data_IF_739285152843
#
_entry.id   IF_739285152843
#
_cell.length_a   1.000
_cell.length_b   1.000
_cell.length_c   1.000
_cell.angle_alpha   90.00
_cell.angle_beta   90.00
_cell.angle_gamma   90.00
#
_symmetry.space_group_name_H-M   'P 1'
#
loop_
_entity.id
_entity.type
_entity.pdbx_description
1 polymer ?
#
# COMPACT_ATOMS: atom_id res chain seq x y z
N UNK A 1 -37.12 -97.71 4.11
CA UNK A 1 -37.47 -96.57 5.36
C UNK A 1 -36.49 -96.26 5.21
N UNK A 2 -36.42 -94.65 4.44
CA UNK A 2 -34.90 -93.97 4.87
C UNK A 2 -35.19 -92.72 4.97
N UNK A 3 -34.49 -92.39 5.76
CA UNK A 3 -35.34 -90.83 6.45
C UNK A 3 -33.77 -89.70 5.30
N UNK A 4 -34.17 -88.96 4.95
CA UNK A 4 -32.94 -87.86 4.28
C UNK A 4 -32.78 -86.86 4.39
N UNK A 5 -32.09 -86.28 5.71
CA UNK A 5 -32.60 -85.26 6.31
C UNK A 5 -31.21 -84.08 5.45
N UNK A 6 -31.43 -83.03 4.74
CA UNK A 6 -31.02 -82.21 4.18
C UNK A 6 -30.73 -81.01 4.99
N UNK A 7 -29.76 -80.32 5.64
CA UNK A 7 -29.42 -79.41 6.49
C UNK A 7 -28.62 -78.19 5.35
N UNK A 8 -29.48 -77.26 5.48
CA UNK A 8 -29.44 -75.99 4.40
C UNK A 8 -28.72 -75.24 5.54
N UNK A 9 -27.36 -75.14 4.90
CA UNK A 9 -26.04 -74.07 5.67
C UNK A 9 -26.56 -72.59 5.10
N UNK A 10 -27.36 -71.71 5.90
CA UNK A 10 -27.20 -70.14 5.63
C UNK A 10 -25.99 -69.47 5.77
N UNK A 11 -24.99 -68.99 4.53
CA UNK A 11 -23.72 -68.14 4.62
C UNK A 11 -25.07 -66.64 5.24
N UNK A 12 -24.59 -66.32 6.14
CA UNK A 12 -24.95 -64.87 6.47
C UNK A 12 -23.30 -63.91 6.13
N UNK A 13 -23.35 -63.21 4.53
CA UNK A 13 -22.56 -62.16 4.30
C UNK A 13 -22.93 -60.72 5.35
N UNK A 14 -21.77 -60.86 6.00
CA UNK A 14 -21.68 -59.65 6.57
C UNK A 14 -21.09 -58.70 6.03
N UNK A 15 -21.65 -57.43 5.54
CA UNK A 15 -20.96 -56.47 4.41
C UNK A 15 -20.64 -55.77 5.35
N UNK A 16 -18.87 -55.65 5.75
CA UNK A 16 -18.19 -54.94 6.37
C UNK A 16 -18.16 -53.35 5.90
N UNK A 17 -19.09 -52.42 6.05
CA UNK A 17 -18.77 -51.36 5.43
C UNK A 17 -17.86 -50.50 5.99
N UNK A 18 -16.58 -50.11 5.06
CA UNK A 18 -15.52 -49.33 6.11
C UNK A 18 -16.21 -47.85 5.56
N UNK A 19 -16.24 -46.88 6.84
CA UNK A 19 -16.46 -45.56 6.12
C UNK A 19 -15.18 -45.03 6.38
N UNK A 20 -14.45 -44.92 5.15
CA UNK A 20 -13.50 -43.86 5.07
C UNK A 20 -13.48 -42.28 6.02
N UNK A 21 -13.78 -42.19 6.56
CA UNK A 21 -13.72 -40.92 7.21
C UNK A 21 -12.42 -40.10 6.69
N UNK A 22 -12.11 -39.21 5.35
CA UNK A 22 -11.90 -38.11 5.05
C UNK A 22 -11.91 -36.95 6.61
N UNK A 23 -10.19 -36.87 6.16
CA UNK A 23 -10.00 -36.17 7.28
C UNK A 23 -10.54 -34.78 6.51
N UNK A 24 -11.66 -33.97 7.42
CA UNK A 24 -12.43 -32.72 6.87
C UNK A 24 -10.84 -32.14 7.04
N UNK A 25 -10.44 -31.10 6.26
CA UNK A 25 -9.28 -30.36 6.05
C UNK A 25 -9.81 -29.03 6.53
N UNK A 26 -10.14 -28.75 7.67
CA UNK A 26 -10.66 -27.04 8.12
C UNK A 26 -10.67 -25.84 6.91
N UNK A 27 -11.11 -25.23 6.10
CA UNK A 27 -10.92 -24.52 5.45
C UNK A 27 -9.97 -23.24 6.50
N UNK A 28 -8.87 -22.79 5.86
CA UNK A 28 -8.43 -21.61 6.46
C UNK A 28 -9.53 -20.57 6.85
N UNK A 29 -9.05 -19.86 7.77
CA UNK A 29 -9.75 -18.37 8.20
C UNK A 29 -9.75 -17.70 6.83
N UNK A 30 -10.60 -17.13 6.67
CA UNK A 30 -11.37 -16.59 5.20
C UNK A 30 -11.54 -17.21 4.02
N UNK A 31 -11.52 -18.42 4.04
CA UNK A 31 -11.59 -19.10 2.94
C UNK A 31 -12.55 -20.09 3.23
N UNK A 32 -13.50 -19.71 1.82
CA UNK A 32 -14.61 -21.03 1.81
C UNK A 32 -14.99 -21.33 0.27
N UNK A 33 -16.57 -22.38 0.26
CA UNK A 33 -16.61 -22.35 -1.26
C UNK A 33 -16.66 -21.28 -2.23
N UNK A 34 -17.05 -20.29 -1.79
CA UNK A 34 -17.70 -18.87 -2.90
C UNK A 34 -16.90 -17.72 -2.39
N UNK A 35 -16.03 -17.58 -1.50
CA UNK A 35 -15.32 -16.54 -1.47
C UNK A 35 -14.35 -16.59 -0.33
N UNK A 36 -13.14 -16.07 -0.65
CA UNK A 36 -12.22 -15.26 -0.49
C UNK A 36 -11.68 -13.92 0.64
N UNK A 37 -11.96 -14.42 1.93
CA UNK A 37 -12.69 -12.87 2.90
C UNK A 37 -10.88 -12.26 2.90
N UNK A 38 -11.01 -11.20 2.93
CA UNK A 38 -9.68 -9.87 2.61
C UNK A 38 -10.16 -9.01 3.59
N UNK A 39 -9.15 -8.72 4.75
CA UNK A 39 -9.25 -8.01 5.59
C UNK A 39 -8.78 -6.57 5.60
N UNK A 40 -9.13 -5.34 5.38
CA UNK A 40 -8.30 -3.90 4.84
C UNK A 40 -9.00 -2.99 6.07
N UNK A 41 -7.62 -2.55 6.91
CA UNK A 41 -7.93 -0.99 7.52
C UNK A 41 -7.34 -0.17 6.97
N UNK A 42 -8.00 0.53 6.14
CA UNK A 42 -7.56 1.99 5.36
C UNK A 42 -8.00 3.30 6.35
N UNK A 43 -7.60 4.99 5.33
CA UNK A 43 -7.76 6.11 6.49
C UNK A 43 -8.86 6.18 5.06
N UNK A 44 -10.70 6.85 5.82
CA UNK A 44 -11.19 7.13 4.32
C UNK A 44 -12.08 8.28 4.89
N UNK A 45 -11.67 8.61 6.56
CA UNK A 45 -12.08 9.85 7.12
C UNK A 45 -10.54 10.39 7.65
N UNK A 46 -10.80 12.14 8.24
CA UNK A 46 -9.10 12.76 8.70
C UNK A 46 -9.09 13.35 7.46
N UNK A 47 -7.88 13.84 7.91
CA UNK A 47 -6.91 14.58 6.93
C UNK A 47 -6.68 13.96 5.90
N UNK A 48 -6.79 12.73 5.26
CA UNK A 48 -5.89 11.89 4.23
C UNK A 48 -7.12 11.00 3.51
N UNK A 49 -8.91 11.03 3.68
CA UNK A 49 -9.69 10.80 3.67
C UNK A 49 -9.28 10.30 1.55
N UNK A 50 -9.37 11.76 1.05
CA UNK A 50 -9.65 11.75 -0.43
C UNK A 50 -8.50 10.49 -1.40
N UNK A 51 -6.74 10.37 -0.03
CA UNK A 51 -6.07 9.45 -0.91
C UNK A 51 -6.72 8.34 -0.45
N UNK A 52 -7.23 7.93 0.51
CA UNK A 52 -7.97 6.70 0.93
C UNK A 52 -8.83 6.25 0.38
N UNK A 53 -9.71 7.22 -0.05
CA UNK A 53 -10.89 7.05 -0.66
C UNK A 53 -10.29 6.32 -2.00
N UNK A 54 -9.61 7.26 -2.84
CA UNK A 54 -9.33 6.93 -4.43
C UNK A 54 -8.48 5.82 -4.44
N UNK A 55 -7.46 5.35 -3.24
CA UNK A 55 -6.80 4.07 -3.26
C UNK A 55 -7.75 2.63 -3.48
N UNK A 56 -8.98 3.06 -2.40
CA UNK A 56 -9.89 1.91 -2.02
C UNK A 56 -10.56 1.78 -3.16
N UNK A 57 -10.99 2.83 -4.11
CA UNK A 57 -11.85 2.94 -5.25
C UNK A 57 -10.72 2.06 -6.36
N UNK A 58 -9.77 2.04 -6.24
CA UNK A 58 -8.38 1.52 -7.40
C UNK A 58 -8.61 0.08 -7.00
N UNK A 59 -8.33 -0.37 -5.80
CA UNK A 59 -8.67 -2.00 -5.57
C UNK A 59 -9.96 -2.44 -5.53
N UNK A 60 -11.11 -2.10 -5.66
CA UNK A 60 -12.51 -2.41 -6.11
C UNK A 60 -12.69 -2.54 -7.48
N UNK A 61 -12.11 -1.17 -8.59
CA UNK A 61 -12.51 -1.62 -10.00
C UNK A 61 -12.10 -2.77 -10.23
N UNK A 62 -10.22 -3.06 -9.71
CA UNK A 62 -9.35 -4.53 -10.42
C UNK A 62 -10.79 -5.63 -9.66
N UNK A 63 -10.82 -5.81 -8.60
CA UNK A 63 -11.24 -6.45 -7.69
C UNK A 63 -12.82 -7.22 -8.41
N UNK A 64 -13.62 -6.11 -8.71
CA UNK A 64 -14.96 -6.21 -9.34
C UNK A 64 -14.64 -7.04 -10.80
N UNK A 65 -13.09 -6.54 -12.05
CA UNK A 65 -13.78 -7.16 -12.76
C UNK A 65 -13.20 -8.41 -13.01
N UNK A 66 -11.95 -8.92 -11.72
CA UNK A 66 -11.65 -10.12 -11.79
C UNK A 66 -13.16 -11.20 -10.75
N UNK A 67 -13.90 -10.45 -9.89
CA UNK A 67 -14.74 -11.32 -9.78
C UNK A 67 -16.03 -11.31 -10.49
N UNK A 68 -16.22 -10.16 -11.40
CA UNK A 68 -16.95 -10.80 -12.94
C UNK A 68 -16.49 -12.15 -13.77
N UNK A 69 -15.11 -12.15 -14.01
CA UNK A 69 -14.60 -13.14 -14.58
C UNK A 69 -14.56 -14.49 -14.11
N UNK A 70 -15.09 -14.50 -12.66
CA UNK A 70 -15.29 -15.97 -11.54
C UNK A 70 -14.73 -15.83 -10.49
N UNK A 71 -13.79 -14.79 -10.19
CA UNK A 71 -12.77 -14.82 -9.00
C UNK A 71 -11.60 -16.06 -9.36
N UNK A 72 -11.10 -16.09 -8.06
CA UNK A 72 -10.16 -17.23 -8.02
C UNK A 72 -10.79 -18.30 -7.69
N UNK A 73 -10.23 -19.67 -8.84
CA UNK A 73 -10.65 -21.04 -8.17
C UNK A 73 -12.30 -21.04 -7.59
N UNK A 74 -12.93 -20.13 -8.49
CA UNK A 74 -14.74 -19.94 -8.32
C UNK A 74 -14.95 -19.25 -7.11
N UNK A 75 -14.20 -18.53 -6.27
CA UNK A 75 -14.39 -17.81 -4.96
C UNK A 75 -14.27 -16.50 -5.09
N UNK A 76 -15.02 -15.67 -5.53
CA UNK A 76 -15.18 -14.15 -4.88
C UNK A 76 -13.95 -13.51 -4.54
N UNK A 77 -13.32 -12.65 -4.56
CA UNK A 77 -12.60 -12.12 -3.52
C UNK A 77 -13.54 -10.87 -2.97
N UNK A 78 -13.62 -11.11 -1.79
CA UNK A 78 -14.86 -9.97 -0.83
C UNK A 78 -13.24 -9.48 0.19
N UNK A 79 -13.80 -8.02 0.38
CA UNK A 79 -12.79 -7.16 1.27
C UNK A 79 -13.74 -6.37 2.11
N UNK A 80 -13.69 -6.77 3.22
CA UNK A 80 -13.79 -6.29 4.73
C UNK A 80 -13.31 -5.30 4.75
N UNK A 81 -13.69 -3.68 4.66
CA UNK A 81 -12.75 -2.63 5.16
C UNK A 81 -13.55 -1.70 6.58
N UNK A 82 -12.54 -1.60 7.45
CA UNK A 82 -12.61 -0.81 8.52
C UNK A 82 -12.00 0.69 8.49
N UNK A 83 -12.20 2.02 8.56
CA UNK A 83 -11.91 3.17 8.76
C UNK A 83 -11.03 3.31 10.11
N UNK A 84 -9.67 3.62 9.86
CA UNK A 84 -8.85 3.92 10.68
C UNK A 84 -8.46 5.49 11.05
N UNK A 85 -9.41 6.49 10.87
CA UNK A 85 -9.55 7.66 10.71
C UNK A 85 -8.01 8.22 10.88
N UNK A 86 -6.65 7.62 10.52
CA UNK A 86 -5.66 7.69 9.90
C UNK A 86 -4.82 8.11 11.37
N UNK A 87 -5.66 7.15 12.54
CA UNK A 87 -5.07 7.08 13.97
C UNK A 87 -4.33 5.46 14.00
N UNK A 88 -2.83 5.09 14.18
CA UNK A 88 -2.49 4.27 14.35
C UNK A 88 -3.36 3.43 16.08
N UNK A 89 -3.59 3.90 16.58
CA UNK A 89 -4.66 2.78 17.71
C UNK A 89 -5.83 2.51 17.06
N UNK A 90 -6.33 2.88 16.38
CA UNK A 90 -7.61 2.80 15.70
C UNK A 90 -7.16 1.03 14.51
N UNK A 91 -6.35 1.67 13.81
CA UNK A 91 -5.88 0.76 12.77
C UNK A 91 -5.24 -0.79 13.11
N UNK A 92 -4.52 -0.67 14.76
CA UNK A 92 -4.30 -1.37 15.59
C UNK A 92 -6.02 -2.26 16.18
N UNK A 93 -6.69 -1.95 16.72
CA UNK A 93 -8.03 -2.29 16.60
C UNK A 93 -8.79 -3.12 15.88
N UNK A 94 -8.83 -2.17 14.47
CA UNK A 94 -9.47 -2.72 13.42
C UNK A 94 -8.52 -3.82 12.92
N UNK A 95 -7.34 -4.46 12.40
CA UNK A 95 -7.00 -5.10 12.45
C UNK A 95 -6.57 -6.59 13.48
N UNK A 96 -6.84 -6.07 14.67
CA UNK A 96 -7.16 -7.04 15.13
C UNK A 96 -8.68 -7.53 15.50
N UNK A 97 -9.84 -6.74 15.37
CA UNK A 97 -10.89 -7.47 14.78
C UNK A 97 -11.26 -8.12 13.41
N UNK A 98 -10.79 -7.57 12.48
CA UNK A 98 -10.42 -8.21 11.28
C UNK A 98 -10.24 -9.75 11.40
N UNK A 99 -8.99 -10.04 12.19
CA UNK A 99 -8.29 -11.28 12.59
C UNK A 99 -8.64 -12.30 13.09
N UNK A 100 -9.39 -11.52 14.37
CA UNK A 100 -9.54 -12.40 15.52
C UNK A 100 -11.33 -12.46 15.31
N UNK A 101 -11.97 -11.31 15.10
CA UNK A 101 -13.53 -11.55 14.84
C UNK A 101 -14.09 -12.24 13.80
N UNK A 102 -13.46 -11.44 12.34
CA UNK A 102 -14.36 -11.85 11.40
C UNK A 102 -13.34 -12.69 10.52
N UNK A 103 -12.01 -13.32 11.05
CA UNK A 103 -11.16 -14.62 10.39
C UNK A 103 -11.10 -14.33 8.95
N UNK A 104 -10.56 -13.05 8.21
CA UNK A 104 -10.18 -12.84 7.44
C UNK A 104 -8.88 -13.97 7.13
N UNK A 105 -8.65 -13.86 5.66
CA UNK A 105 -7.38 -15.19 5.58
C UNK A 105 -6.01 -14.04 5.82
N UNK A 106 -6.16 -12.79 5.34
CA UNK A 106 -4.71 -12.07 5.29
C UNK A 106 -5.67 -10.75 5.55
N UNK A 107 -4.64 -9.53 6.22
CA UNK A 107 -4.68 -8.30 6.14
C UNK A 107 -3.88 -7.30 4.73
N UNK A 108 -4.83 -6.71 4.22
CA UNK A 108 -4.08 -6.13 2.67
C UNK A 108 -4.48 -4.22 3.15
N UNK A 109 -3.58 -4.29 2.36
CA UNK A 109 -3.47 -2.66 2.38
C UNK A 109 -3.91 -1.72 3.02
N UNK A 110 -2.88 -0.78 3.66
CA UNK A 110 -3.34 0.28 4.41
C UNK A 110 -2.11 1.49 3.96
N UNK A 111 -2.67 2.66 4.21
CA UNK A 111 -1.86 3.37 3.84
C UNK A 111 -1.12 4.30 4.87
N UNK A 112 -0.51 5.40 4.81
CA UNK A 112 0.48 5.83 5.67
C UNK A 112 1.19 5.06 6.73
N UNK A 113 2.48 5.84 7.46
CA UNK A 113 3.53 5.15 8.09
C UNK A 113 2.93 4.55 9.01
N UNK A 114 2.31 5.52 10.08
CA UNK A 114 1.87 4.97 11.03
C UNK A 114 0.64 4.02 11.61
N UNK A 115 -0.19 4.21 10.91
CA UNK A 115 -1.35 3.12 10.85
C UNK A 115 -1.13 2.06 10.72
N UNK A 116 -0.08 1.73 9.43
CA UNK A 116 0.52 0.47 8.80
C UNK A 116 0.95 -0.22 9.27
N UNK A 117 2.22 0.46 9.98
CA UNK A 117 3.04 0.09 11.28
C UNK A 117 2.28 -0.67 12.34
N UNK A 118 1.46 0.21 12.75
CA UNK A 118 0.49 -0.92 13.63
C UNK A 118 -0.15 -1.75 12.76
N UNK A 119 -0.96 -2.03 11.98
CA UNK A 119 -0.97 -2.90 11.44
C UNK A 119 -0.32 -4.28 11.50
N UNK A 120 1.05 -4.04 11.03
CA UNK A 120 2.29 -5.01 11.11
C UNK A 120 2.62 -5.58 12.38
N UNK A 121 2.64 -4.66 13.35
CA UNK A 121 2.41 -5.84 14.59
C UNK A 121 1.58 -6.20 15.11
N UNK A 122 0.25 -6.09 14.62
CA UNK A 122 -0.89 -7.38 14.61
C UNK A 122 -0.76 -8.87 14.13
N UNK A 123 -0.58 -8.06 13.00
CA UNK A 123 -0.57 -9.34 11.88
C UNK A 123 0.40 -9.94 12.36
N UNK A 124 1.82 -9.47 12.74
CA UNK A 124 3.30 -10.04 13.35
C UNK A 124 2.76 -10.97 14.72
N UNK A 125 1.98 -10.59 15.04
CA UNK A 125 1.88 -11.40 16.85
C UNK A 125 0.91 -12.21 16.04
N UNK A 126 -0.18 -12.38 15.55
CA UNK A 126 -0.96 -13.09 15.27
C UNK A 126 -0.63 -14.15 13.96
N UNK A 127 0.61 -13.96 13.67
CA UNK A 127 1.04 -14.71 12.41
C UNK A 127 0.14 -14.94 11.37
N UNK A 128 -0.21 -13.88 10.91
CA UNK A 128 -1.15 -13.20 9.75
C UNK A 128 -0.39 -12.76 8.62
N UNK A 129 -0.51 -12.84 7.70
CA UNK A 129 0.34 -12.43 6.55
C UNK A 129 -0.29 -10.92 6.32
N UNK A 130 0.68 -9.96 6.05
CA UNK A 130 -0.20 -8.78 5.60
C UNK A 130 0.53 -8.07 4.24
N UNK A 131 -0.23 -8.29 3.47
CA UNK A 131 0.19 -7.81 1.67
C UNK A 131 -0.51 -6.40 1.40
N UNK A 132 0.78 -5.74 0.83
CA UNK A 132 0.65 -5.02 0.47
C UNK A 132 0.63 -3.07 0.90
N UNK A 133 1.06 -3.28 1.92
CA UNK A 133 0.89 -1.46 2.91
C UNK A 133 1.26 -0.71 1.61
N UNK A 134 0.49 0.44 1.37
CA UNK A 134 0.63 1.27 0.68
C UNK A 134 1.33 2.26 1.13
N UNK A 135 2.59 2.04 2.05
CA UNK A 135 2.95 3.33 2.46
C UNK A 135 4.60 2.68 2.58
N UNK A 136 5.56 3.98 2.08
CA UNK A 136 6.96 3.63 1.89
C UNK A 136 7.89 3.30 3.42
N UNK A 137 7.32 2.92 4.32
CA UNK A 137 7.83 2.79 5.45
C UNK A 137 9.31 1.37 5.62
N UNK A 138 10.77 2.06 5.76
CA UNK A 138 11.75 1.07 5.82
C UNK A 138 11.46 -0.32 7.21
N UNK A 139 10.68 -0.28 8.31
CA UNK A 139 10.00 -1.21 8.92
C UNK A 139 9.81 -2.05 8.14
N UNK A 140 8.92 -2.17 7.23
CA UNK A 140 8.49 -3.20 6.30
C UNK A 140 9.65 -4.01 5.67
N UNK A 141 10.77 -3.81 5.72
CA UNK A 141 12.04 -4.17 5.25
C UNK A 141 12.95 -4.65 6.14
N UNK A 142 13.52 -3.74 6.42
CA UNK A 142 14.28 -3.92 8.13
C UNK A 142 14.56 -3.58 8.98
N UNK A 143 14.16 -4.81 10.16
CA UNK A 143 15.06 -5.77 9.34
C UNK A 143 13.69 -6.23 8.81
N UNK A 144 14.07 -7.70 8.73
CA UNK A 144 13.70 -8.31 7.41
C UNK A 144 12.15 -8.72 7.83
N UNK A 145 10.92 -8.81 7.38
CA UNK A 145 9.45 -8.75 7.92
C UNK A 145 8.57 -10.31 7.05
N UNK A 146 9.14 -11.39 7.51
CA UNK A 146 8.59 -12.94 6.47
C UNK A 146 7.11 -12.51 6.34
N UNK A 147 6.27 -12.18 6.72
CA UNK A 147 5.07 -12.19 6.88
C UNK A 147 4.54 -10.80 6.49
N UNK A 148 5.42 -9.66 5.72
CA UNK A 148 5.26 -8.55 5.50
C UNK A 148 5.80 -8.68 3.68
N UNK A 149 4.45 -8.16 3.04
CA UNK A 149 4.67 -8.27 1.50
C UNK A 149 4.35 -6.76 0.78
N UNK A 150 5.25 -5.90 0.47
CA UNK A 150 4.71 -4.43 0.12
C UNK A 150 5.02 -4.56 -1.42
N UNK A 151 4.28 -4.03 -1.63
CA UNK A 151 4.70 -4.04 -3.66
C UNK A 151 4.82 -2.35 -3.79
N UNK A 152 4.76 -1.38 -3.16
CA UNK A 152 5.35 -0.17 -3.85
C UNK A 152 6.86 -0.05 -3.88
N UNK A 153 7.53 0.90 -4.02
CA UNK A 153 9.16 1.20 -3.65
C UNK A 153 8.98 2.13 -2.22
N UNK A 154 9.95 1.86 -1.55
CA UNK A 154 10.37 2.39 -0.03
C UNK A 154 10.25 4.36 -0.42
N UNK A 155 10.12 4.76 0.85
CA UNK A 155 10.12 6.54 0.50
C UNK A 155 11.45 6.61 0.52
N UNK A 156 13.08 5.82 0.41
CA UNK A 156 14.13 6.21 0.16
C UNK A 156 14.60 6.33 -1.13
N UNK A 157 13.76 5.31 -1.72
CA UNK A 157 13.81 5.56 -3.36
C UNK A 157 13.11 6.86 -3.97
N UNK A 158 12.32 7.69 -3.38
CA UNK A 158 11.84 8.21 -3.78
C UNK A 158 12.06 9.86 -3.23
N UNK A 159 12.96 9.56 -2.02
CA UNK A 159 13.49 10.86 -1.52
C UNK A 159 14.96 11.13 -2.71
N UNK A 160 15.46 9.87 -2.42
CA UNK A 160 16.67 9.47 -3.72
C UNK A 160 16.94 10.38 -5.15
N UNK A 161 15.00 9.90 -5.68
CA UNK A 161 14.93 10.58 -6.57
C UNK A 161 14.60 12.09 -6.94
N UNK A 162 14.12 12.55 -5.83
CA UNK A 162 13.92 14.26 -5.64
C UNK A 162 15.33 14.83 -4.85
N UNK A 163 16.30 14.35 -4.43
CA UNK A 163 17.13 15.02 -4.26
C UNK A 163 18.04 14.59 -5.22
N UNK A 164 18.59 13.53 -6.16
CA UNK A 164 19.63 13.99 -7.35
C UNK A 164 18.59 14.83 -8.37
N UNK A 165 17.48 15.38 -8.44
CA UNK A 165 16.64 15.97 -9.15
C UNK A 165 17.39 17.22 -8.23
N UNK A 166 16.92 17.48 -7.53
CA UNK A 166 17.25 19.03 -7.06
C UNK A 166 19.38 19.46 -7.13
N UNK A 167 19.67 18.02 -7.15
CA UNK A 167 21.09 18.07 -7.20
C UNK A 167 21.04 18.61 -8.68
N UNK A 168 21.29 17.96 -9.61
CA UNK A 168 20.60 18.44 -11.16
C UNK A 168 20.78 20.04 -11.58
N UNK A 169 19.55 20.48 -10.86
CA UNK A 169 19.08 21.72 -10.87
C UNK A 169 20.39 22.92 -10.21
N UNK A 170 20.88 22.44 -9.79
CA UNK A 170 22.28 23.16 -9.15
C UNK A 170 21.62 23.45 -7.63
N UNK A 171 20.49 22.90 -7.06
CA UNK A 171 20.36 23.47 -5.62
C UNK A 171 21.23 22.56 -4.85
N UNK A 172 21.71 22.84 -3.47
CA UNK A 172 22.95 22.84 -2.57
C UNK A 172 22.19 22.84 -1.37
N UNK A 173 21.49 23.27 -0.74
CA UNK A 173 20.45 23.52 0.29
C UNK A 173 19.05 22.64 0.14
N UNK A 174 18.50 21.64 1.56
CA UNK A 174 17.72 21.59 1.08
C UNK A 174 17.10 21.38 2.81
N UNK A 175 15.74 21.17 3.01
CA UNK A 175 14.75 21.14 4.11
C UNK A 175 13.97 19.90 4.38
N UNK A 176 13.79 18.97 4.92
CA UNK A 176 13.30 17.62 5.14
C UNK A 176 11.79 17.97 6.11
N UNK A 177 10.66 18.00 5.53
CA UNK A 177 9.76 17.89 6.37
C UNK A 177 9.19 16.41 7.03
N UNK A 178 9.09 16.21 8.37
CA UNK A 178 8.61 14.30 8.84
C UNK A 178 8.18 14.56 10.03
N UNK A 179 7.06 13.36 9.82
CA UNK A 179 6.70 13.60 10.83
C UNK A 179 7.97 13.30 12.98
N UNK A 180 7.19 13.65 13.52
CA UNK A 180 7.58 13.77 15.00
C UNK A 180 7.72 12.01 15.35
N UNK A 181 7.88 11.43 14.79
CA UNK A 181 8.07 9.99 15.11
C UNK A 181 9.05 9.02 14.84
N UNK A 182 9.01 7.34 15.67
CA UNK A 182 10.52 6.92 15.12
C UNK A 182 10.45 6.22 14.08
N UNK A 183 9.45 6.49 12.92
CA UNK A 183 9.43 6.13 11.50
C UNK A 183 10.03 7.56 10.64
N UNK A 184 9.43 8.27 11.18
CA UNK A 184 9.98 9.46 10.81
C UNK A 184 11.64 10.11 11.25
N UNK A 185 12.38 9.40 12.22
CA UNK A 185 13.58 9.46 12.06
C UNK A 185 14.37 8.51 11.40
N UNK A 186 14.12 7.16 11.29
CA UNK A 186 14.30 6.39 10.50
C UNK A 186 14.54 7.20 8.99
N UNK A 187 13.52 7.98 8.14
CA UNK A 187 13.61 8.51 7.19
C UNK A 187 14.80 9.71 7.62
N UNK A 188 14.64 10.06 8.53
CA UNK A 188 16.35 11.34 8.70
C UNK A 188 17.42 10.34 8.13
N UNK A 189 17.46 9.60 9.05
CA UNK A 189 18.36 8.95 8.75
C UNK A 189 19.03 8.40 7.24
N UNK A 190 18.00 7.67 6.50
CA UNK A 190 18.15 7.55 5.34
C UNK A 190 18.35 9.09 4.55
N UNK A 191 17.48 9.88 4.61
CA UNK A 191 18.49 11.32 4.26
C UNK A 191 19.21 11.52 4.20
N UNK A 192 19.80 11.41 5.48
CA UNK A 192 21.20 11.99 5.45
C UNK A 192 22.39 11.21 4.95
N UNK A 193 21.92 9.71 4.73
CA UNK A 193 22.75 8.89 3.91
C UNK A 193 22.92 9.29 2.30
N UNK A 194 21.62 9.81 2.01
CA UNK A 194 21.63 10.21 0.19
C UNK A 194 22.15 11.32 0.13
N UNK A 195 21.83 12.16 0.45
CA UNK A 195 22.43 14.07 0.60
C UNK A 195 24.24 13.63 0.77
N UNK A 196 24.55 13.07 1.34
CA UNK A 196 26.02 12.58 2.27
C UNK A 196 27.05 12.94 -0.12
N UNK A 197 26.46 11.76 -0.20
CA UNK A 197 27.14 11.22 -1.58
C UNK A 197 26.74 12.27 -2.53
N UNK A 198 25.95 12.93 -2.70
CA UNK A 198 25.74 14.28 -3.38
C UNK A 198 25.97 15.16 -3.02
N UNK A 199 26.93 15.78 -2.56
CA UNK A 199 27.63 16.81 -2.08
C UNK A 199 26.28 17.90 -1.43
N UNK A 200 25.07 17.41 -0.77
CA UNK A 200 23.72 18.41 -0.30
C UNK A 200 24.04 18.69 1.10
N UNK A 201 23.67 20.07 1.32
CA UNK A 201 23.19 20.10 2.83
C UNK A 201 21.70 20.21 3.01
N UNK A 202 21.83 19.11 4.55
CA UNK A 202 20.62 19.53 5.10
C UNK A 202 20.47 20.98 5.99
N UNK A 203 19.99 22.12 5.18
CA UNK A 203 20.08 23.40 6.40
C UNK A 203 18.63 23.30 7.29
N UNK A 204 17.39 22.64 7.29
CA UNK A 204 17.05 22.40 8.17
C UNK A 204 16.22 20.88 8.20
N UNK A 205 16.15 20.15 9.19
CA UNK A 205 15.58 19.11 9.90
C UNK A 205 14.07 19.18 10.48
N UNK A 206 13.18 19.37 9.38
CA UNK A 206 11.51 20.21 10.42
C UNK A 206 10.11 18.88 10.40
N UNK A 207 10.53 18.41 12.50
CA UNK A 207 9.40 17.56 12.76
C UNK A 207 8.22 18.30 13.19
N UNK A 208 7.55 17.54 12.53
CA UNK A 208 6.01 17.85 13.46
C UNK A 208 5.39 16.99 13.92
N UNK A 209 4.36 17.49 14.59
CA UNK A 209 3.16 16.52 15.46
C UNK A 209 1.95 16.48 14.61
N UNK A 210 1.00 15.41 15.04
CA UNK A 210 -0.08 15.27 14.39
C UNK A 210 -1.18 16.19 14.41
N UNK A 211 -1.06 16.73 15.40
CA UNK A 211 -1.75 18.02 16.05
C UNK A 211 -1.61 19.41 16.18
N UNK A 212 -0.08 19.94 15.16
CA UNK A 212 0.25 21.08 14.89
C UNK A 212 -0.73 22.17 14.67
N UNK A 213 -0.59 23.02 15.64
CA UNK A 213 -1.54 24.17 15.28
C UNK A 213 -0.95 25.61 14.48
N UNK A 214 -1.49 26.66 13.78
CA UNK A 214 -1.22 27.46 13.16
C UNK A 214 0.10 28.06 13.85
N UNK A 215 0.08 28.62 15.21
CA UNK A 215 1.48 28.77 15.68
C UNK A 215 2.74 28.34 15.09
N UNK A 216 2.39 26.60 15.28
CA UNK A 216 3.19 25.55 15.01
C UNK A 216 3.66 25.62 13.29
N UNK A 217 2.71 25.75 12.75
CA UNK A 217 2.82 25.92 11.19
C UNK A 217 3.79 27.37 10.64
N UNK A 218 3.44 28.20 11.57
CA UNK A 218 3.97 29.66 11.41
C UNK A 218 5.46 29.57 11.95
N UNK A 219 5.89 28.63 13.08
CA UNK A 219 7.23 28.35 13.32
C UNK A 219 7.89 27.21 12.03
N UNK A 220 7.21 26.86 11.62
CA UNK A 220 7.78 25.73 10.33
C UNK A 220 8.70 26.70 9.27
N UNK A 221 7.52 27.59 8.82
CA UNK A 221 7.84 27.96 7.71
C UNK A 221 8.61 29.19 8.28
N UNK A 222 8.99 29.49 9.20
CA UNK A 222 9.75 30.93 9.89
C UNK A 222 11.09 30.14 9.45
N UNK A 223 11.18 28.95 9.90
CA UNK A 223 12.27 28.05 9.98
C UNK A 223 13.00 27.49 8.53
N UNK A 224 11.97 27.52 7.53
CA UNK A 224 12.12 27.36 5.87
C UNK A 224 12.81 28.57 5.68
N UNK A 225 12.40 29.85 6.17
CA UNK A 225 12.93 30.93 5.89
C UNK A 225 13.95 31.32 5.91
N UNK A 226 14.51 31.24 7.30
CA UNK A 226 15.95 31.49 7.91
C UNK A 226 16.84 30.56 7.47
N UNK A 227 16.63 29.13 6.94
CA UNK A 227 17.39 28.37 6.79
C UNK A 227 18.11 28.36 5.49
N UNK A 228 17.62 29.10 4.50
CA UNK A 228 18.39 29.20 3.37
C UNK A 228 17.78 28.17 1.98
N UNK A 229 17.06 26.99 3.20
CA UNK A 229 16.94 26.35 1.81
C UNK A 229 16.01 26.80 0.82
N UNK A 230 16.58 25.76 -0.56
CA UNK A 230 16.20 26.13 -1.73
C UNK A 230 15.18 25.50 -2.13
N UNK A 231 15.24 24.22 -1.62
CA UNK A 231 13.88 23.12 -1.18
C UNK A 231 13.59 22.09 0.00
N UNK A 232 12.57 22.14 -0.16
CA UNK A 232 12.02 21.55 0.91
C UNK A 232 10.70 20.54 0.14
N UNK A 233 10.75 19.03 0.89
CA UNK A 233 10.49 18.15 0.56
C UNK A 233 9.71 17.26 2.02
N UNK A 234 8.79 16.90 1.77
CA UNK A 234 8.34 15.62 2.89
C UNK A 234 8.18 14.38 2.79
N UNK A 235 7.86 13.86 3.90
CA UNK A 235 7.45 12.55 4.06
C UNK A 235 5.56 12.55 4.87
N UNK A 236 4.75 12.37 4.51
CA UNK A 236 3.63 11.52 5.21
C UNK A 236 2.91 13.27 5.47
N UNK A 237 1.56 12.96 5.41
CA UNK A 237 0.74 14.33 5.90
C UNK A 237 0.61 15.90 5.21
N UNK A 238 -0.19 15.07 3.90
CA UNK A 238 -0.26 16.19 2.82
C UNK A 238 -1.38 17.27 3.37
N UNK A 239 -2.16 17.27 4.57
CA UNK A 239 -2.96 18.05 4.81
C UNK A 239 -1.66 19.31 5.76
N UNK A 240 -1.14 18.45 6.40
CA UNK A 240 -0.04 19.91 6.82
C UNK A 240 0.83 20.74 6.40
N UNK A 241 1.29 19.11 4.97
CA UNK A 241 2.28 20.12 3.99
C UNK A 241 1.63 20.75 3.23
N UNK A 242 0.48 20.67 2.73
CA UNK A 242 -0.49 21.79 2.62
C UNK A 242 -0.46 23.27 3.33
N UNK A 243 -0.94 23.28 4.41
CA UNK A 243 -1.34 24.57 4.75
C UNK A 243 0.06 25.17 5.11
N UNK A 244 1.47 24.43 5.21
CA UNK A 244 2.30 24.99 5.32
C UNK A 244 3.00 25.71 3.54
N UNK A 245 3.13 25.00 2.55
CA UNK A 245 2.80 25.54 1.55
C UNK A 245 2.06 27.21 1.19
N UNK A 246 0.72 26.66 1.48
CA UNK A 246 0.20 27.98 1.52
C UNK A 246 0.44 29.22 2.37
N UNK A 247 0.86 28.94 3.81
CA UNK A 247 1.66 29.28 4.69
C UNK A 247 2.79 30.48 3.73
N UNK A 248 3.43 29.29 3.14
CA UNK A 248 4.87 30.17 2.85
C UNK A 248 4.44 30.99 1.43
N UNK A 249 3.55 30.48 0.74
CA UNK A 249 3.31 31.30 -0.04
C UNK A 249 3.08 33.01 0.22
N UNK A 250 2.21 32.74 1.11
CA UNK A 250 1.32 33.75 1.57
C UNK A 250 2.86 34.97 2.10
N UNK A 251 3.44 34.15 2.37
CA UNK A 251 4.73 34.86 2.88
C UNK A 251 6.01 35.23 1.56
N UNK A 252 5.27 34.68 0.42
CA UNK A 252 6.09 35.00 -0.91
C UNK A 252 7.75 34.27 -0.70
N UNK A 253 7.54 33.08 0.01
CA UNK A 253 8.37 32.35 0.08
C UNK A 253 9.34 31.64 -1.26
N UNK A 254 10.38 31.88 -2.05
CA UNK A 254 10.77 31.14 -3.26
C UNK A 254 11.19 29.63 -3.32
N UNK A 255 11.02 29.08 -1.90
CA UNK A 255 11.55 27.79 -1.47
C UNK A 255 10.63 26.74 -2.58
N UNK A 256 11.50 25.78 -3.32
CA UNK A 256 10.70 25.22 -4.01
C UNK A 256 10.15 23.91 -2.81
N UNK A 257 8.91 23.42 -3.56
CA UNK A 257 8.23 22.15 -2.98
C UNK A 257 8.16 21.21 -3.88
N UNK A 258 8.45 20.18 -3.16
CA UNK A 258 8.72 18.66 -3.65
C UNK A 258 7.86 17.60 -2.68
N UNK A 259 7.22 16.99 -3.47
CA UNK A 259 6.82 15.82 -2.54
C UNK A 259 6.87 14.16 -2.97
N UNK A 260 6.44 13.51 -1.81
CA UNK A 260 6.26 12.36 -2.27
C UNK A 260 4.92 11.48 -3.13
N UNK A 261 4.85 10.43 -3.70
CA UNK A 261 3.91 9.86 -4.15
C UNK A 261 2.47 10.03 -3.41
N UNK A 262 2.90 9.40 -2.25
CA UNK A 262 1.42 9.48 -1.39
C UNK A 262 0.65 10.81 -1.08
N UNK A 263 -1.20 10.86 -1.67
CA UNK A 263 -1.85 11.35 -1.92
C UNK A 263 -1.42 13.02 -2.51
N UNK A 264 -0.53 13.18 -3.46
CA UNK A 264 0.00 13.73 -4.50
C UNK A 264 -0.72 14.72 -5.49
N UNK A 265 -1.33 13.65 -6.09
CA UNK A 265 -2.84 14.11 -6.91
C UNK A 265 -3.69 14.85 -6.16
N UNK A 266 -4.33 14.32 -4.88
CA UNK A 266 -4.89 15.36 -4.11
C UNK A 266 -4.24 16.12 -2.90
N UNK A 267 -2.86 16.84 -3.01
CA UNK A 267 -2.34 17.39 -2.54
C UNK A 267 -2.55 18.53 -3.79
N UNK A 268 -2.04 18.19 -5.18
CA UNK A 268 -2.06 19.45 -6.02
C UNK A 268 -3.26 19.71 -6.58
N UNK A 269 -4.44 18.82 -6.51
CA UNK A 269 -5.62 19.66 -6.37
C UNK A 269 -6.59 20.47 -5.51
N UNK A 270 -6.03 20.11 -4.46
CA UNK A 270 -5.91 20.70 -3.15
C UNK A 270 -5.75 22.56 -2.96
N UNK A 271 -4.00 22.95 -3.27
CA UNK A 271 -3.43 23.69 -3.83
C UNK A 271 -3.83 24.44 -5.13
N UNK A 272 -4.61 23.95 -6.04
CA UNK A 272 -4.49 24.72 -7.21
C UNK A 272 -3.59 25.48 -7.76
N UNK A 273 -3.66 26.67 -8.28
CA UNK A 273 -2.29 27.38 -8.65
C UNK A 273 -1.17 27.39 -8.07
N UNK A 274 -1.41 27.13 -6.66
CA UNK A 274 0.00 27.72 -5.74
C UNK A 274 0.78 25.84 -6.02
N UNK A 275 0.30 24.90 -6.71
CA UNK A 275 1.02 23.48 -6.92
C UNK A 275 1.70 23.80 -8.40
N UNK A 276 1.82 24.91 -9.37
CA UNK A 276 2.62 25.09 -9.75
C UNK A 276 3.90 24.93 -10.27
N UNK A 277 4.78 23.71 -10.74
CA UNK A 277 5.97 23.64 -10.83
C UNK A 277 6.18 22.86 -9.53
N UNK A 278 5.34 22.51 -8.92
CA UNK A 278 5.96 21.27 -8.08
C UNK A 278 6.16 20.09 -8.36
N UNK A 279 7.33 19.52 -8.22
CA UNK A 279 7.99 17.98 -8.28
C UNK A 279 7.41 16.64 -7.06
N UNK A 280 6.71 16.06 -7.77
CA UNK A 280 6.53 15.23 -7.18
C UNK A 280 7.67 13.36 -7.47
N UNK A 281 7.84 12.47 -6.48
CA UNK A 281 8.54 11.23 -7.05
C UNK A 281 6.75 10.67 -6.81
N UNK A 282 6.65 9.94 -8.01
CA UNK A 282 5.75 8.85 -8.08
C UNK A 282 6.63 7.38 -8.17
N UNK A 283 6.26 6.78 -7.85
CA UNK A 283 6.14 4.84 -7.68
C UNK A 283 5.65 4.45 -8.61
N UNK A 284 4.85 4.39 -9.46
CA UNK A 284 4.10 3.97 -10.78
C UNK A 284 4.09 4.96 -11.79
N UNK A 285 3.64 4.50 -13.11
CA UNK A 285 3.51 5.50 -14.48
C UNK A 285 2.56 6.40 -14.13
N UNK A 286 2.43 7.16 -15.13
CA UNK A 286 1.41 8.25 -15.08
C UNK A 286 -0.28 7.37 -15.16
N UNK A 287 -1.15 7.87 -14.35
CA UNK A 287 -2.49 6.75 -14.51
C UNK A 287 -3.33 7.62 -15.65
N UNK A 288 -2.94 8.70 -16.32
CA UNK A 288 -3.45 9.32 -17.39
C UNK A 288 -2.65 9.38 -19.28
N UNK A 289 -1.47 7.97 -19.07
CA UNK A 289 -1.05 8.18 -20.15
C UNK A 289 -1.41 6.75 -20.24
N UNK A 290 -1.57 6.37 -21.56
CA UNK A 290 -2.01 4.80 -21.75
C UNK A 290 -1.04 4.34 -22.82
N UNK A 291 0.64 4.76 -22.32
CA UNK A 291 1.58 3.61 -22.66
C UNK A 291 1.91 2.44 -22.08
N UNK A 292 1.67 2.18 -20.95
CA UNK A 292 2.55 0.99 -20.39
C UNK A 292 1.11 -0.29 -20.33
N UNK A 293 1.50 -1.48 -20.33
CA UNK A 293 -0.17 -2.05 -20.49
C UNK A 293 -0.78 -1.95 -18.99
N UNK A 294 -0.04 -1.89 -17.78
CA UNK A 294 -0.34 -1.48 -16.56
C UNK A 294 -1.56 -0.46 -16.42
N UNK A 295 -1.50 0.74 -17.36
CA UNK A 295 -2.32 2.01 -16.98
C UNK A 295 -3.55 1.59 -18.77
N UNK A 296 -3.23 0.66 -19.35
CA UNK A 296 -4.77 0.72 -19.89
C UNK A 296 -5.20 -0.20 -19.14
N UNK A 297 -4.77 -0.92 -18.74
CA UNK A 297 -5.70 -1.88 -17.87
C UNK A 297 -5.97 -1.33 -16.67
N UNK A 298 -6.30 -1.02 -16.20
CA UNK A 298 -6.38 0.28 -14.90
C UNK A 298 -7.34 1.36 -15.59
N UNK A 299 -7.05 2.18 -16.24
CA UNK A 299 -8.27 2.77 -17.00
C UNK A 299 -9.36 2.69 -17.80
N UNK A 300 -9.07 0.83 -18.04
CA UNK A 300 -10.67 0.20 -18.51
C UNK A 300 -11.73 -0.04 -17.45
N UNK A 301 -10.75 -0.75 -16.17
CA UNK A 301 -11.16 -1.43 -14.84
C UNK A 301 -11.73 -0.01 -14.11
N UNK A 302 -11.06 0.57 -14.04
CA UNK A 302 -11.40 2.08 -13.20
C UNK A 302 -12.56 2.54 -14.13
N UNK A 303 -12.94 3.49 -15.00
CA UNK A 303 -13.81 3.78 -16.03
C UNK A 303 -14.99 3.16 -15.64
N UNK A 304 -14.89 1.62 -15.95
CA UNK A 304 -15.81 0.33 -16.07
C UNK A 304 -16.49 0.39 -14.58
N UNK A 305 -16.12 0.93 -13.74
CA UNK A 305 -16.60 0.90 -11.93
C UNK A 305 -16.55 2.11 -11.80
N UNK A 306 -15.82 3.38 -11.64
CA UNK A 306 -16.01 4.86 -11.37
C UNK A 306 -16.18 5.62 -12.90
N UNK A 307 -17.39 5.71 -13.37
CA UNK A 307 -17.28 6.79 -14.83
C UNK A 307 -16.99 7.83 -14.86
N UNK A 308 -17.38 8.45 -14.18
CA UNK A 308 -17.54 9.92 -13.62
C UNK A 308 -16.50 10.31 -12.55
N UNK A 309 -15.58 9.49 -12.42
CA UNK A 309 -14.35 9.70 -11.31
C UNK A 309 -12.99 9.68 -12.53
N UNK A 310 -12.35 10.69 -12.45
CA UNK A 310 -10.94 11.26 -12.39
C UNK A 310 -10.03 9.97 -12.35
N UNK A 311 -8.73 9.98 -13.37
CA UNK A 311 -8.21 9.35 -12.84
C UNK A 311 -7.12 10.00 -11.56
N UNK A 312 -6.19 9.03 -10.64
CA UNK A 312 -5.25 9.73 -10.00
C UNK A 312 -3.85 8.83 -9.61
N UNK A 313 -2.72 9.08 -8.84
CA UNK A 313 -2.01 8.00 -8.54
C UNK A 313 -2.40 7.52 -7.96
N UNK A 314 -3.28 8.22 -6.74
CA UNK A 314 -3.97 6.99 -5.70
C UNK A 314 -4.75 5.89 -5.49
N UNK A 315 -5.64 6.00 -6.93
CA UNK A 315 -6.48 4.64 -7.63
C UNK A 315 -5.80 3.96 -8.36
N UNK A 316 -4.52 4.48 -9.23
CA UNK A 316 -3.69 3.72 -9.62
C UNK A 316 -2.86 2.69 -8.50
N UNK A 317 -2.02 3.65 -7.52
CA UNK A 317 -2.01 2.42 -6.76
C UNK A 317 -2.58 1.48 -5.62
N UNK A 318 -3.82 1.45 -5.54
CA UNK A 318 -4.94 0.65 -5.26
C UNK A 318 -5.30 -0.64 -6.17
N UNK A 319 -5.29 -0.21 -7.62
CA UNK A 319 -5.53 -1.08 -8.58
C UNK A 319 -4.31 -2.07 -9.03
N UNK A 320 -3.18 -1.19 -8.60
CA UNK A 320 -1.70 -2.14 -8.78
C UNK A 320 -0.99 -3.12 -7.68
N UNK A 321 -2.06 -2.74 -6.86
CA UNK A 321 -1.71 -3.61 -5.39
C UNK A 321 -2.97 -4.63 -5.39
N UNK A 322 -3.50 -4.39 -5.68
CA UNK A 322 -4.97 -5.16 -6.22
C UNK A 322 -4.54 -6.13 -6.72
N UNK A 323 -4.11 -5.85 -7.49
CA UNK A 323 -3.69 -6.55 -9.02
C UNK A 323 -2.64 -7.39 -8.65
N UNK A 324 -1.56 -7.05 -7.99
CA UNK A 324 -0.58 -8.12 -7.52
C UNK A 324 -0.86 -8.84 -6.45
N UNK A 325 -1.86 -8.90 -5.12
CA UNK A 325 -2.73 -9.56 -4.63
C UNK A 325 -3.28 -10.70 -5.51
N UNK A 326 -4.10 -10.52 -6.06
CA UNK A 326 -4.63 -11.72 -7.18
C UNK A 326 -3.43 -12.62 -7.73
N UNK A 327 -2.27 -12.11 -7.84
CA UNK A 327 -1.31 -12.93 -8.23
C UNK A 327 -0.76 -13.15 -7.37
N UNK A 328 -0.96 -12.87 -5.96
CA UNK A 328 0.16 -14.00 -4.87
C UNK A 328 -1.31 -15.20 -4.62
N UNK A 329 -2.31 -14.53 -4.84
CA UNK A 329 -3.41 -15.37 -4.18
C UNK A 329 -3.35 -16.47 -5.39
N UNK A 330 -3.45 -16.52 -6.89
CA UNK A 330 -3.09 -17.72 -7.64
C UNK A 330 -1.99 -18.82 -7.09
N UNK A 331 -1.24 -17.98 -6.95
CA UNK A 331 0.31 -18.70 -6.79
C UNK A 331 -0.34 -19.59 -5.11
N UNK A 332 -1.04 -19.14 -4.23
CA UNK A 332 -1.28 -19.91 -3.03
C UNK A 332 -1.82 -20.86 -3.46
N UNK A 333 -2.51 -21.43 -4.56
CA UNK A 333 -3.00 -22.18 -4.92
C UNK A 333 -4.87 -22.48 -4.93
N UNK A 334 -5.75 -23.21 -5.80
CA UNK A 334 -6.64 -23.47 -5.38
C UNK A 334 -7.24 -23.76 -4.15
N UNK A 335 -6.62 -24.72 -3.09
CA UNK A 335 -7.08 -24.13 -1.83
C UNK A 335 -5.77 -23.54 -0.68
N UNK A 336 -6.45 -22.36 -1.00
CA UNK A 336 -4.82 -21.62 -0.06
C UNK A 336 -5.05 -21.51 1.08
N UNK A 337 -3.61 -21.94 1.93
CA UNK A 337 -3.52 -21.12 3.43
C UNK A 337 -2.29 -20.76 3.65
N UNK A 338 -2.67 -19.53 4.46
CA UNK A 338 -1.59 -18.81 4.97
C UNK A 338 -0.27 -18.97 4.72
N UNK A 339 0.10 -20.65 5.27
CA UNK A 339 0.98 -21.04 4.67
C UNK A 339 1.71 -21.06 3.33
N UNK A 340 0.29 -21.81 2.14
CA UNK A 340 0.90 -21.88 0.68
C UNK A 340 1.27 -20.33 0.38
N UNK A 341 0.03 -19.42 0.52
CA UNK A 341 0.31 -17.99 0.57
C UNK A 341 1.91 -17.56 0.69
N UNK A 342 2.38 -17.69 1.94
CA UNK A 342 4.07 -17.32 1.91
C UNK A 342 4.72 -18.27 1.22
N UNK A 343 4.22 -19.05 1.25
CA UNK A 343 5.26 -20.17 0.28
C UNK A 343 5.73 -19.76 -1.21
N UNK A 344 4.26 -19.29 -2.03
CA UNK A 344 4.38 -18.69 -3.05
C UNK A 344 4.73 -17.23 -3.07
N UNK A 345 4.87 -16.67 -2.76
CA UNK A 345 5.97 -15.39 -2.19
C UNK A 345 7.25 -15.42 -1.99
N UNK A 346 7.68 -16.50 -1.25
CA UNK A 346 9.01 -16.55 -0.89
C UNK A 346 9.71 -16.89 -2.10
N UNK A 347 10.83 -16.31 -2.41
CA UNK A 347 11.75 -15.86 -3.51
C UNK A 347 11.22 -15.92 -4.60
N UNK A 348 10.30 -14.50 -4.95
CA UNK A 348 9.16 -15.10 -5.63
C UNK A 348 9.38 -13.55 -6.53
N UNK A 349 9.29 -13.52 -8.03
CA UNK A 349 8.89 -12.27 -8.80
C UNK A 349 7.59 -12.42 -9.30
N UNK A 350 6.91 -11.27 -8.71
CA UNK A 350 5.53 -11.14 -9.15
C UNK A 350 5.05 -10.27 -10.37
N UNK A 351 4.69 -10.47 -11.69
CA UNK A 351 4.76 -9.98 -12.53
C UNK A 351 2.70 -9.37 -12.75
N UNK A 352 2.41 -7.64 -13.01
CA UNK A 352 1.70 -7.12 -13.03
C UNK A 352 1.56 -6.39 -14.36
N UNK A 353 1.39 -6.48 -15.46
CA UNK A 353 1.46 -6.28 -16.59
C UNK A 353 2.49 -5.43 -16.92
N UNK A 354 3.69 -5.98 -16.90
CA UNK A 354 5.07 -5.70 -17.23
C UNK A 354 5.79 -4.90 -16.22
N UNK A 355 5.20 -4.88 -14.90
CA UNK A 355 6.00 -4.49 -13.88
C UNK A 355 6.27 -5.84 -12.93
N UNK A 356 7.39 -5.64 -12.56
CA UNK A 356 7.92 -6.78 -11.78
C UNK A 356 7.89 -6.30 -10.20
N UNK A 357 7.51 -6.72 -9.37
CA UNK A 357 7.07 -6.97 -7.93
C UNK A 357 8.75 -7.98 -7.11
N UNK A 358 9.18 -7.72 -6.61
CA UNK A 358 10.48 -8.74 -5.92
C UNK A 358 10.58 -9.07 -4.84
N UNK A 359 10.40 -10.08 -4.57
CA UNK A 359 10.57 -10.73 -2.79
C UNK A 359 11.74 -11.60 -2.71
N UNK A 360 12.47 -11.52 -4.18
CA UNK A 360 13.87 -12.21 -4.23
C UNK A 360 14.97 -12.27 -2.60
N UNK A 361 15.18 -13.31 -2.66
CA UNK A 361 16.55 -12.94 -1.70
C UNK A 361 16.43 -12.37 0.24
N UNK A 362 14.82 -12.64 0.38
CA UNK A 362 14.40 -12.29 1.51
C UNK A 362 14.21 -10.45 2.01
N UNK A 363 14.31 -9.66 0.40
CA UNK A 363 14.76 -8.31 0.66
C UNK A 363 13.54 -7.64 0.54
N UNK A 364 12.07 -8.33 0.04
CA UNK A 364 10.94 -7.69 0.03
C UNK A 364 10.87 -6.76 -0.08
N UNK A 365 11.82 -6.20 -1.48
CA UNK A 365 11.81 -4.53 -1.77
C UNK A 365 10.48 -4.45 -2.74
N UNK A 366 9.32 -4.79 -3.10
CA UNK A 366 8.58 -4.45 -4.27
C UNK A 366 8.58 -3.98 -4.87
N UNK A 367 8.18 -3.16 -5.91
CA UNK A 367 8.58 -2.27 -6.68
C UNK A 367 9.33 -1.84 -6.76
N UNK A 368 10.39 -1.30 -7.72
CA UNK A 368 11.53 -0.39 -7.48
C UNK A 368 11.29 1.35 -8.89
N UNK A 369 10.57 1.21 -9.38
CA UNK A 369 10.18 2.01 -10.22
C UNK A 369 9.82 3.34 -9.62
N UNK A 370 10.10 4.24 -9.60
CA UNK A 370 10.41 6.14 -9.10
C UNK A 370 10.12 6.79 -10.33
N UNK A 371 9.45 7.54 -10.63
CA UNK A 371 9.45 8.64 -11.98
C UNK A 371 9.28 9.98 -11.02
N UNK A 372 9.75 11.09 -12.14
CA UNK A 372 9.30 12.21 -11.48
C UNK A 372 8.04 12.62 -12.32
N UNK A 373 7.58 13.77 -11.87
CA UNK A 373 5.98 14.05 -12.48
C UNK A 373 6.06 15.44 -11.75
N UNK A 374 6.10 16.89 -12.89
CA UNK A 374 5.59 18.17 -12.76
C UNK A 374 4.53 18.30 -12.54
N UNK A 375 4.20 19.07 -11.79
CA UNK A 375 2.68 19.97 -11.89
C UNK A 375 2.69 21.01 -12.59
N UNK A 376 1.64 21.00 -13.32
CA UNK A 376 1.65 22.23 -14.56
C UNK A 376 0.87 23.08 -14.04
N UNK A 377 0.59 24.31 -14.34
CA UNK A 377 -0.43 25.42 -13.88
C UNK A 377 -1.78 25.28 -14.00
N UNK A 378 -1.96 24.29 -14.49
CA UNK A 378 -3.75 23.86 -15.06
C UNK A 378 -3.95 22.60 -14.29
N UNK A 379 -3.05 22.27 -13.38
CA UNK A 379 -2.85 20.89 -11.89
C UNK A 379 -2.60 19.57 -13.02
N UNK A 380 -2.46 19.72 -14.13
CA UNK A 380 -1.83 18.56 -14.65
C UNK A 380 -0.28 18.09 -14.19
N UNK A 381 -0.32 16.53 -14.29
CA UNK A 381 0.99 16.25 -14.20
C UNK A 381 1.66 15.97 -15.22
N UNK A 382 2.89 16.08 -15.62
CA UNK A 382 3.49 15.89 -16.71
C UNK A 382 4.94 15.40 -16.17
N UNK A 383 5.50 13.80 -17.14
CA UNK A 383 6.90 13.21 -16.89
C UNK A 383 7.73 13.71 -17.71
#
# INVERSE_FOLDING_TARGET
MKINTSIRRRLLSTVITTVLAFPSAHAADGVSAQQLLIGQTITLQGGKNDYGVAVLDGVQAYLAQVNRQGGIADRKIVVKVLDDDNKPAQAEANARELITKDKVFIVFGSIEGGPSNAVMTVTNELKVPFFGPMAGSPTFRAPHQPLVFPVRAEHKEEFRALLEHAKNLGMTRVAFLRSDSAVGQEHLANVRKIIQPLGLELAADLPFKSDINDAGIDAVVKQIASSGAQMVFNHGSTGIYEKIIRKAREQQLTTQFYGVNSGSTQLARHLGPLAQNMIFAQVMPSPWERKTAITRAYQEAFKAYKPKEDFSYGSLEGYMTARALVEALRRAGPNPTRDSFVAGLKDADLQIDGLKVNYRNGTHTGLSLVDLAIVTREGKFRH
#
